data_IF_912748167898
#
_entry.id   IF_912748167898
#
_cell.length_a   1.000
_cell.length_b   1.000
_cell.length_c   1.000
_cell.angle_alpha   90.00
_cell.angle_beta   90.00
_cell.angle_gamma   90.00
#
_symmetry.space_group_name_H-M   'P 1'
#
loop_
_entity.id
_entity.type
_entity.pdbx_description
1 polymer ?
#
# COMPACT_ATOMS: atom_id res chain seq x y z
N UNK A 1 8.17 17.44 -12.13
CA UNK A 1 7.61 17.15 -10.90
C UNK A 1 6.85 15.99 -10.84
N UNK A 2 7.32 14.62 -11.01
CA UNK A 2 7.58 14.02 -8.91
C UNK A 2 6.76 13.86 -8.33
N UNK A 3 5.22 13.85 -8.36
CA UNK A 3 4.20 13.42 -7.73
C UNK A 3 3.27 11.93 -7.47
N UNK A 4 4.54 11.17 -7.34
CA UNK A 4 3.51 10.09 -7.02
C UNK A 4 2.38 10.24 -6.09
N UNK A 5 2.10 11.47 -5.61
CA UNK A 5 1.15 12.20 -4.77
C UNK A 5 0.21 12.38 -5.63
N UNK A 6 -0.03 12.98 -6.87
CA UNK A 6 -0.96 13.61 -7.82
C UNK A 6 -1.81 12.50 -8.11
N UNK A 7 -1.22 11.60 -7.74
CA UNK A 7 -2.57 10.49 -8.13
C UNK A 7 -3.78 9.54 -7.20
N UNK A 8 -3.14 10.70 -5.97
CA UNK A 8 -3.97 10.25 -4.58
C UNK A 8 -4.85 11.45 -4.53
N UNK A 9 -6.01 11.43 -4.83
CA UNK A 9 -6.95 12.09 -4.55
C UNK A 9 -7.19 13.17 -3.49
N UNK A 10 -6.51 14.93 -3.16
CA UNK A 10 -7.02 15.01 -2.19
C UNK A 10 -8.29 15.21 -1.31
N UNK A 11 -9.09 14.80 -2.18
CA UNK A 11 -10.14 14.33 -1.68
C UNK A 11 -10.60 13.36 -0.64
N UNK A 12 -9.84 12.21 -1.08
CA UNK A 12 -9.05 11.00 -0.33
C UNK A 12 -8.39 10.70 0.82
N UNK A 13 -7.29 12.00 0.66
CA UNK A 13 -6.78 12.74 1.68
C UNK A 13 -7.90 12.96 2.73
N UNK A 14 -8.61 14.00 2.49
CA UNK A 14 -9.41 14.59 3.63
C UNK A 14 -10.29 13.41 4.28
N UNK A 15 -11.02 12.35 3.60
CA UNK A 15 -11.66 11.74 4.10
C UNK A 15 -11.26 10.74 4.87
N UNK A 16 -9.48 10.38 4.62
CA UNK A 16 -8.46 9.44 5.11
C UNK A 16 -8.65 10.15 6.58
N UNK A 17 -8.03 11.61 6.67
CA UNK A 17 -8.60 12.22 7.87
C UNK A 17 -8.84 12.65 8.68
N UNK A 18 -10.50 12.53 7.81
CA UNK A 18 -11.96 12.76 8.89
C UNK A 18 -12.23 10.96 9.33
N UNK A 19 -11.14 9.67 9.52
CA UNK A 19 -11.24 8.34 9.95
C UNK A 19 -12.26 7.72 8.95
N UNK A 20 -12.43 7.70 7.66
CA UNK A 20 -13.06 7.04 6.52
C UNK A 20 -12.46 5.81 6.57
N UNK A 21 -12.86 4.38 6.77
CA UNK A 21 -12.01 3.42 6.27
C UNK A 21 -12.04 3.08 5.18
N UNK A 22 -13.21 2.74 4.27
CA UNK A 22 -12.87 2.91 2.83
C UNK A 22 -11.92 3.48 2.22
N UNK A 23 -11.88 4.75 2.52
CA UNK A 23 -11.22 5.75 2.71
C UNK A 23 -9.46 5.31 2.25
N UNK A 24 -9.51 5.11 4.05
CA UNK A 24 -8.22 4.54 4.12
C UNK A 24 -7.60 3.11 3.04
N UNK A 25 -8.64 2.11 2.84
CA UNK A 25 -8.10 1.42 1.99
C UNK A 25 -7.95 1.13 1.05
N UNK A 26 -8.80 2.39 0.10
CA UNK A 26 -8.58 3.11 -1.18
C UNK A 26 -7.04 3.34 -1.61
N UNK A 27 -6.71 4.01 -0.25
CA UNK A 27 -5.53 5.24 -0.17
C UNK A 27 -4.28 3.65 -0.32
N UNK A 28 -4.58 2.45 0.33
CA UNK A 28 -3.66 1.07 0.67
C UNK A 28 -3.79 0.87 -0.58
N UNK A 29 -4.40 0.60 -1.30
CA UNK A 29 -4.75 0.00 -2.85
C UNK A 29 -3.74 1.01 -3.80
N UNK A 30 -3.74 1.95 -3.59
CA UNK A 30 -2.99 3.18 -4.57
C UNK A 30 -1.28 2.75 -3.94
N UNK A 31 -1.17 2.55 -2.93
CA UNK A 31 0.54 2.20 -2.23
C UNK A 31 0.75 0.73 -2.93
N UNK A 32 -0.30 0.12 -2.96
CA UNK A 32 -0.18 -1.37 -3.49
C UNK A 32 0.08 -1.50 -5.21
N UNK A 33 -0.48 -0.59 -5.46
CA UNK A 33 -0.34 -0.36 -7.10
C UNK A 33 1.66 0.30 -7.85
N UNK A 34 1.43 1.15 -6.91
CA UNK A 34 2.86 1.68 -6.38
C UNK A 34 4.14 0.49 -6.30
N UNK A 35 3.50 -0.35 -5.65
CA UNK A 35 4.80 -1.48 -4.91
C UNK A 35 5.07 -1.04 -3.55
N UNK A 36 4.46 -0.31 -3.05
CA UNK A 36 5.22 0.38 -1.40
C UNK A 36 4.04 -0.66 -0.56
N UNK A 37 4.30 -1.48 -0.79
CA UNK A 37 3.83 -2.80 0.65
C UNK A 37 4.13 -2.10 1.69
N UNK A 38 5.08 -1.63 2.38
CA UNK A 38 4.92 -0.90 3.55
C UNK A 38 4.13 -0.06 4.02
N UNK A 39 4.01 0.69 3.26
CA UNK A 39 2.79 1.55 3.42
C UNK A 39 1.93 1.03 3.19
N UNK A 40 1.40 0.30 2.22
CA UNK A 40 -0.03 -0.61 2.20
C UNK A 40 -0.48 -1.30 3.04
N UNK A 41 0.71 -1.85 3.65
CA UNK A 41 0.29 -2.72 4.68
C UNK A 41 0.29 -2.53 6.18
N UNK A 42 0.69 -1.09 6.36
CA UNK A 42 0.53 -0.47 7.62
C UNK A 42 -1.19 0.40 7.57
N UNK A 43 -1.68 0.57 6.36
CA UNK A 43 -2.75 1.30 6.50
C UNK A 43 -3.78 0.48 6.31
N UNK A 44 -3.87 -1.27 5.80
CA UNK A 44 -4.41 -2.38 5.46
C UNK A 44 -4.72 -2.72 6.91
N UNK A 45 -3.44 -2.94 7.63
CA UNK A 45 -3.61 -3.31 9.31
C UNK A 45 -4.58 -2.26 10.04
N UNK A 46 -4.73 -0.88 9.61
CA UNK A 46 -5.39 0.00 10.28
C UNK A 46 -6.92 -0.35 10.14
N UNK A 47 -7.23 -0.39 8.49
CA UNK A 47 -8.92 -1.11 7.98
C UNK A 47 -9.08 -2.26 8.93
N UNK A 48 -8.12 -3.24 8.80
CA UNK A 48 -8.16 -4.56 9.52
C UNK A 48 -8.48 -4.66 10.97
N UNK A 49 -7.66 -3.62 11.92
CA UNK A 49 -8.24 -3.50 13.10
C UNK A 49 -10.16 -3.00 13.87
N UNK A 50 -10.31 -2.35 12.02
CA UNK A 50 -11.74 -1.34 12.42
C UNK A 50 -12.90 -2.65 11.56
N UNK A 51 -12.35 -4.16 11.02
CA UNK A 51 -13.37 -5.51 11.15
C UNK A 51 -13.35 -5.59 9.28
N UNK A 52 -12.89 -4.49 8.63
CA UNK A 52 -12.51 -4.28 7.15
C UNK A 52 -11.80 -5.69 6.87
N UNK A 53 -12.85 -6.56 6.17
CA UNK A 53 -12.61 -7.85 5.49
C UNK A 53 -11.48 -7.95 4.43
N UNK A 54 -11.68 -6.75 3.58
CA UNK A 54 -11.20 -6.67 2.27
C UNK A 54 -9.73 -6.21 2.61
N UNK A 55 -9.65 -5.90 3.93
CA UNK A 55 -7.90 -5.58 4.28
C UNK A 55 -7.15 -6.41 4.67
N UNK A 56 -7.69 -7.50 5.41
CA UNK A 56 -7.00 -8.55 5.90
C UNK A 56 -6.88 -9.27 4.67
N UNK A 57 -7.85 -9.48 3.40
CA UNK A 57 -7.34 -10.19 2.20
C UNK A 57 -6.31 -9.58 1.45
N UNK A 58 -6.31 -8.07 1.11
CA UNK A 58 -5.47 -7.68 0.87
C UNK A 58 -4.03 -7.78 1.69
N UNK A 59 -3.73 -7.63 3.12
CA UNK A 59 -2.90 -8.30 3.39
C UNK A 59 -1.92 -9.27 3.38
N UNK A 60 -3.17 -10.44 3.24
CA UNK A 60 -2.71 -11.36 3.08
C UNK A 60 -1.70 -11.75 1.67
N UNK A 61 -2.19 -11.08 0.43
CA UNK A 61 -1.64 -11.04 -0.77
C UNK A 61 -0.06 -10.21 -0.87
N UNK A 62 -0.24 -8.97 0.22
CA UNK A 62 0.83 -8.08 0.18
C UNK A 62 2.08 -9.30 0.77
N UNK A 63 1.42 -9.56 1.61
CA UNK A 63 2.34 -10.74 2.69
C UNK A 63 3.66 -11.81 1.42
N UNK A 64 2.67 -12.43 0.98
CA UNK A 64 2.57 -13.37 -0.19
C UNK A 64 3.72 -12.78 -1.07
N UNK A 65 3.03 -11.48 -1.82
CA UNK A 65 4.32 -11.03 -3.25
C UNK A 65 5.50 -10.37 -2.25
N UNK A 66 5.31 -9.88 -0.92
CA UNK A 66 6.98 -9.31 -0.52
C UNK A 66 7.43 -10.47 -0.20
N UNK A 67 7.28 -11.85 0.29
CA UNK A 67 7.63 -12.49 0.56
C UNK A 67 8.84 -13.51 -0.60
N UNK A 68 7.91 -13.22 -2.09
CA UNK A 68 8.22 -13.38 -3.58
C UNK A 68 9.31 -12.57 -3.94
N UNK A 69 9.32 -11.24 -3.68
CA UNK A 69 10.07 -10.43 -4.22
C UNK A 69 11.47 -10.11 -3.35
N UNK A 70 11.65 -11.11 -2.95
CA UNK A 70 12.86 -11.65 -1.71
C UNK A 70 13.99 -12.17 -2.95
N UNK A 71 13.21 -12.77 -4.16
CA UNK A 71 14.26 -13.73 -4.88
C UNK A 71 15.20 -12.56 -6.08
N UNK A 72 14.92 -11.28 -6.26
CA UNK A 72 15.47 -10.62 -7.56
C UNK A 72 16.00 -9.34 -7.01
N UNK A 73 16.68 -9.18 -5.92
CA UNK A 73 17.66 -8.35 -5.15
C UNK A 73 19.22 -9.49 -5.11
N UNK A 74 19.51 -10.01 -6.42
CA UNK A 74 20.68 -10.54 -6.42
C UNK A 74 21.16 -10.30 -8.07
N UNK A 75 21.44 -8.85 -8.73
CA UNK A 75 21.54 -8.87 -9.90
C UNK A 75 21.15 -7.30 -10.25
N UNK A 76 22.17 -6.58 -10.55
CA UNK A 76 23.32 -5.72 -11.03
C UNK A 76 23.74 -4.18 -10.88
N UNK A 77 24.77 -4.16 -11.43
CA UNK A 77 25.57 -2.66 -11.51
C UNK A 77 26.40 -1.93 -10.38
N UNK A 78 27.62 -2.40 -10.41
CA UNK A 78 28.32 -2.01 -9.28
C UNK A 78 29.61 -2.12 -9.93
N UNK A 79 30.11 -2.66 -11.35
CA UNK A 79 31.59 -3.00 -11.58
C UNK A 79 31.64 -1.21 -13.00
N UNK A 80 32.63 -0.71 -12.86
CA UNK A 80 33.39 0.01 -13.34
C UNK A 80 34.50 1.43 -12.39
#
# INVERSE_FOLDING_TARGET
>A
MNDLNDAIDKRLLDKVAFGDIDATVELAEIFFQQQRYGFATSLFLLASKHGHQKATERLADISERVHCNKKEEAGDGGAA
#
